data_IF_887807274153
#
_entry.id   IF_887807274153
#
_cell.length_a   1.000
_cell.length_b   1.000
_cell.length_c   1.000
_cell.angle_alpha   90.00
_cell.angle_beta   90.00
_cell.angle_gamma   90.00
#
_symmetry.space_group_name_H-M   'P 1'
#
loop_
_entity.id
_entity.type
_entity.pdbx_description
1 polymer ?
#
# COMPACT_ATOMS: atom_id res chain seq x y z
N UNK A 1 -16.06 3.38 4.33
CA UNK A 1 -17.31 2.84 4.05
C UNK A 1 -17.99 2.46 5.33
N UNK A 2 -18.36 3.14 6.16
CA UNK A 2 -18.56 3.07 7.23
C UNK A 2 -20.34 4.39 7.76
N UNK A 3 -21.31 3.53 7.25
CA UNK A 3 -22.68 4.13 7.50
C UNK A 3 -22.97 3.94 9.10
N UNK A 4 -22.07 5.18 9.97
CA UNK A 4 -23.48 5.59 10.95
C UNK A 4 -22.47 7.16 11.35
N UNK A 5 -23.77 7.78 10.22
CA UNK A 5 -24.09 9.32 10.76
C UNK A 5 -22.67 10.56 11.06
N UNK A 6 -21.98 10.40 9.83
CA UNK A 6 -21.03 11.85 9.51
C UNK A 6 -21.30 11.73 8.08
N UNK A 7 -21.35 13.04 7.98
CA UNK A 7 -22.30 13.23 6.12
C UNK A 7 -21.24 13.72 5.11
N UNK A 8 -19.87 13.11 5.34
CA UNK A 8 -19.29 14.34 4.45
C UNK A 8 -18.25 12.73 3.61
N UNK A 9 -19.61 12.69 2.28
CA UNK A 9 -19.44 11.96 1.25
C UNK A 9 -18.50 12.45 0.04
N UNK A 10 -17.82 13.37 0.13
CA UNK A 10 -16.56 14.07 -0.87
C UNK A 10 -15.67 12.56 -1.27
N UNK A 11 -15.71 12.34 -2.70
CA UNK A 11 -14.91 11.71 -3.46
C UNK A 11 -13.38 12.49 -3.24
N UNK A 12 -12.42 11.59 -2.84
CA UNK A 12 -10.79 11.75 -2.79
C UNK A 12 -10.72 13.13 -4.10
N UNK A 13 -10.61 14.46 -3.90
CA UNK A 13 -10.11 15.52 -4.44
C UNK A 13 -9.04 14.96 -5.17
N UNK A 14 -8.35 15.82 -6.49
CA UNK A 14 -7.18 15.64 -6.99
C UNK A 14 -6.26 16.15 -5.80
N UNK A 15 -5.13 15.37 -5.69
CA UNK A 15 -3.65 15.47 -5.16
C UNK A 15 -3.07 17.11 -5.95
N UNK A 16 -3.02 17.61 -5.14
CA UNK A 16 -2.18 18.92 -5.58
C UNK A 16 -0.98 18.40 -6.45
N UNK A 17 0.10 17.93 -5.79
CA UNK A 17 0.98 17.11 -6.01
C UNK A 17 0.82 16.06 -6.87
N UNK A 18 -0.14 15.22 -7.35
CA UNK A 18 0.32 13.85 -7.76
C UNK A 18 0.57 14.22 -8.86
N UNK A 19 0.51 15.37 -10.18
CA UNK A 19 1.66 15.00 -11.22
C UNK A 19 2.98 15.31 -11.10
N UNK A 20 3.10 16.31 -10.14
CA UNK A 20 4.88 16.48 -10.07
C UNK A 20 5.46 14.82 -9.42
N UNK A 21 4.10 14.45 -8.08
CA UNK A 21 4.93 12.62 -7.57
C UNK A 21 5.47 12.19 -9.34
N UNK A 22 4.13 11.86 -9.49
CA UNK A 22 4.21 10.89 -10.86
C UNK A 22 5.06 11.18 -11.68
N UNK A 23 5.67 11.99 -12.41
CA UNK A 23 6.97 12.48 -12.91
C UNK A 23 7.98 11.92 -12.46
N UNK A 24 8.43 13.17 -11.24
CA UNK A 24 9.73 12.01 -10.24
C UNK A 24 9.72 10.85 -10.21
N UNK A 25 8.38 10.23 -9.69
CA UNK A 25 8.83 8.55 -10.06
C UNK A 25 8.79 7.66 -11.23
N UNK A 26 8.42 8.12 -11.93
CA UNK A 26 8.81 7.76 -13.62
C UNK A 26 10.51 7.76 -13.84
N UNK A 27 10.97 9.17 -13.11
CA UNK A 27 11.91 9.40 -13.81
C UNK A 27 13.10 8.59 -12.45
N UNK A 28 12.61 7.89 -11.63
CA UNK A 28 13.06 7.05 -10.64
C UNK A 28 13.23 5.53 -10.94
N UNK A 29 12.16 5.63 -11.59
CA UNK A 29 11.92 4.15 -12.49
C UNK A 29 12.73 3.92 -13.75
N UNK A 30 12.92 4.95 -14.80
CA UNK A 30 13.79 5.06 -15.43
C UNK A 30 15.73 4.92 -15.11
N UNK A 31 15.78 6.11 -14.46
CA UNK A 31 17.04 5.75 -13.48
C UNK A 31 17.33 4.21 -12.73
N UNK A 32 16.78 3.27 -12.75
CA UNK A 32 16.90 2.08 -12.49
C UNK A 32 16.53 1.60 -10.68
N UNK A 33 16.35 3.27 -9.76
CA UNK A 33 16.65 3.31 -8.70
C UNK A 33 14.93 2.71 -7.46
N UNK A 34 14.13 2.38 -8.35
CA UNK A 34 12.87 1.61 -7.74
C UNK A 34 13.39 -0.14 -8.37
N UNK A 35 12.62 -1.37 -7.51
CA UNK A 35 12.84 -2.25 -7.41
C UNK A 35 11.40 -3.09 -7.74
N UNK A 36 10.10 -2.37 -6.78
CA UNK A 36 9.30 -2.41 -7.30
C UNK A 36 8.40 -1.32 -6.83
N UNK A 37 7.09 -1.03 -7.62
CA UNK A 37 5.95 -0.06 -7.27
C UNK A 37 4.50 -0.19 -7.25
N UNK A 38 3.66 0.09 -6.25
CA UNK A 38 2.25 -0.22 -6.16
C UNK A 38 1.40 1.54 -6.28
N UNK A 39 0.36 1.60 -7.37
CA UNK A 39 -0.57 2.32 -6.90
C UNK A 39 -1.28 2.13 -5.38
N UNK A 40 -1.71 3.14 -4.63
CA UNK A 40 -2.87 3.16 -3.80
C UNK A 40 -4.06 3.69 -4.18
N UNK A 41 -4.70 2.81 -4.95
CA UNK A 41 -6.17 3.04 -5.38
C UNK A 41 -6.77 2.19 -4.89
N UNK A 42 -8.09 1.03 -4.82
CA UNK A 42 -8.86 0.43 -3.97
C UNK A 42 -8.42 -0.57 -3.39
N UNK A 43 -9.10 -0.03 -1.73
CA UNK A 43 -8.64 -0.66 -0.56
C UNK A 43 -7.03 -0.10 -0.08
N UNK A 44 -6.48 0.83 -0.68
CA UNK A 44 -5.51 1.61 0.33
C UNK A 44 -4.22 0.92 0.25
N UNK A 45 -3.38 1.30 1.10
CA UNK A 45 -2.11 0.88 1.34
C UNK A 45 -2.46 -0.61 1.78
N UNK A 46 -2.76 -0.80 2.67
CA UNK A 46 -3.34 -2.26 3.19
C UNK A 46 -3.49 -2.65 1.96
N UNK A 47 -3.65 -3.16 1.10
CA UNK A 47 -4.03 -4.09 -0.30
C UNK A 47 -3.21 -3.98 -1.27
N UNK A 48 -2.57 -2.56 -1.51
CA UNK A 48 -1.27 -2.31 -2.30
C UNK A 48 0.17 -3.26 -1.41
N UNK A 49 -0.08 -3.07 0.27
CA UNK A 49 1.27 -3.82 0.68
C UNK A 49 1.00 -5.79 0.51
N UNK A 50 -0.26 -5.81 0.96
CA UNK A 50 -0.76 -6.70 0.27
C UNK A 50 -0.02 -7.73 -0.85
N UNK A 51 -0.91 -6.88 -2.39
CA UNK A 51 -0.03 -7.12 -3.63
C UNK A 51 1.05 -7.44 -3.51
N UNK A 52 1.75 -6.39 -3.29
CA UNK A 52 3.04 -6.50 -3.70
C UNK A 52 3.75 -7.89 -2.81
N UNK A 53 3.48 -7.96 -1.51
CA UNK A 53 4.11 -9.37 -0.72
C UNK A 53 3.78 -10.09 -1.61
N UNK A 54 2.51 -10.78 -1.92
CA UNK A 54 2.31 -11.73 -2.64
C UNK A 54 2.45 -12.22 -4.23
N UNK A 55 3.32 -10.76 -4.61
CA UNK A 55 3.96 -11.32 -5.75
C UNK A 55 5.28 -11.75 -5.63
N UNK A 56 6.20 -12.12 -4.68
CA UNK A 56 7.28 -12.59 -3.85
C UNK A 56 7.29 -13.30 -3.08
N UNK A 57 8.35 -14.35 -2.41
CA UNK A 57 8.79 -15.13 -1.63
C UNK A 57 9.02 -14.49 -0.19
N UNK A 58 8.77 -12.97 -0.40
CA UNK A 58 9.26 -12.36 1.25
C UNK A 58 8.33 -11.60 1.41
N UNK A 59 8.67 -11.29 2.55
CA UNK A 59 7.56 -10.59 3.77
C UNK A 59 7.50 -9.24 3.54
N UNK A 60 7.06 -8.51 4.30
CA UNK A 60 7.56 -6.85 4.81
C UNK A 60 6.63 -6.39 5.86
N UNK A 61 7.78 -5.82 6.71
CA UNK A 61 7.09 -4.75 8.03
C UNK A 61 7.13 -3.66 7.93
N UNK A 62 5.96 -2.95 7.91
CA UNK A 62 5.03 -2.22 7.70
C UNK A 62 4.52 -0.71 8.96
N UNK A 63 5.23 0.22 9.25
CA UNK A 63 4.82 1.30 10.16
C UNK A 63 3.87 2.14 10.09
N UNK A 64 2.72 2.26 10.20
CA UNK A 64 2.05 3.49 9.90
C UNK A 64 2.39 4.48 10.61
N UNK A 65 3.01 4.40 11.64
CA UNK A 65 3.58 5.64 12.36
C UNK A 65 3.90 6.60 11.05
N UNK A 66 4.36 6.40 10.24
CA UNK A 66 5.33 6.67 9.17
C UNK A 66 4.95 6.83 7.95
N UNK A 67 3.59 7.08 7.99
CA UNK A 67 3.05 6.93 6.63
C UNK A 67 3.02 8.89 6.62
N UNK A 68 3.12 9.20 5.70
CA UNK A 68 2.90 10.61 4.92
C UNK A 68 1.39 11.14 5.65
N UNK A 69 1.08 12.33 6.38
CA UNK A 69 0.06 12.71 6.78
C UNK A 69 -0.29 14.44 6.98
N UNK A 70 -0.76 15.28 6.15
CA UNK A 70 -1.53 16.24 7.03
C UNK A 70 -1.32 16.64 8.08
N UNK A 71 -1.34 18.06 8.37
CA UNK A 71 -1.74 18.41 9.71
C UNK A 71 -3.00 18.66 10.03
N UNK A 72 -3.94 17.86 10.85
CA UNK A 72 -5.10 18.22 11.24
C UNK A 72 -6.41 17.05 10.38
N UNK A 73 -5.78 16.44 9.63
CA UNK A 73 -6.26 15.26 9.14
C UNK A 73 -6.27 13.64 9.68
N UNK A 74 -7.58 12.95 10.19
CA UNK A 74 -7.69 11.91 10.50
C UNK A 74 -6.48 11.16 10.42
N UNK A 75 -6.00 10.59 11.72
CA UNK A 75 -4.27 9.64 11.92
C UNK A 75 -4.95 8.65 12.44
N UNK A 76 -6.42 7.59 12.44
CA UNK A 76 -6.26 6.07 12.91
C UNK A 76 -5.34 5.58 12.13
N UNK A 77 -5.31 3.94 12.68
CA UNK A 77 -4.77 3.25 11.92
C UNK A 77 -5.10 2.51 10.59
N UNK A 78 -7.07 2.41 10.53
CA UNK A 78 -7.85 2.31 9.74
C UNK A 78 -7.70 2.89 8.72
N UNK A 79 -7.70 4.18 8.86
CA UNK A 79 -7.78 5.32 7.99
C UNK A 79 -6.28 5.24 7.38
N UNK A 80 -5.10 5.09 7.48
CA UNK A 80 -4.23 5.24 6.76
C UNK A 80 -3.88 3.94 6.30
N UNK A 81 -4.44 2.90 6.66
CA UNK A 81 -4.26 1.83 6.17
C UNK A 81 -5.42 1.42 4.56
N UNK A 82 -6.56 1.71 4.66
CA UNK A 82 -7.79 1.54 3.83
C UNK A 82 -8.48 2.83 3.14
N UNK A 83 -7.91 4.13 3.61
CA UNK A 83 -8.16 5.16 3.02
C UNK A 83 -7.84 5.23 1.51
N UNK A 84 -8.44 5.89 0.47
CA UNK A 84 -7.95 5.39 -0.91
C UNK A 84 -7.91 7.41 -1.25
N UNK A 85 -7.09 7.45 -1.94
CA UNK A 85 -6.44 8.57 -2.87
C UNK A 85 -5.65 8.95 -4.09
N UNK A 86 -5.71 9.25 -4.63
CA UNK A 86 -4.98 9.29 -6.32
C UNK A 86 -3.38 9.88 -5.42
N UNK A 87 -2.56 9.66 -6.74
CA UNK A 87 -0.65 10.28 -6.54
C UNK A 87 -0.34 9.57 -5.21
N UNK A 88 -0.83 8.74 -4.78
CA UNK A 88 -0.07 7.97 -3.82
C UNK A 88 0.47 6.45 -4.12
N UNK A 89 1.59 6.30 -3.70
CA UNK A 89 2.60 4.97 -4.66
C UNK A 89 3.23 4.22 -3.34
N UNK A 90 3.15 3.27 -2.59
CA UNK A 90 4.22 2.35 -2.32
C UNK A 90 5.11 1.86 -3.30
N UNK A 91 6.82 1.83 -2.82
CA UNK A 91 7.85 1.71 -4.04
C UNK A 91 9.02 1.00 -2.84
N UNK A 92 9.80 -0.39 -3.70
CA UNK A 92 10.47 -0.80 -3.04
C UNK A 92 11.72 -0.24 -3.32
N UNK A 93 12.48 -0.19 -2.52
CA UNK A 93 13.93 1.11 -2.95
C UNK A 93 15.35 0.24 -2.62
N UNK A 94 16.52 -0.21 -3.09
CA UNK A 94 17.33 -1.01 -2.36
C UNK A 94 18.30 -0.31 -1.81
N UNK A 95 18.78 -0.65 -0.56
CA UNK A 95 19.69 0.21 0.43
C UNK A 95 20.66 0.53 -0.07
N UNK A 96 21.26 0.85 -1.50
CA UNK A 96 22.14 1.31 -1.87
C UNK A 96 21.75 2.43 -3.05
N UNK A 97 20.51 2.58 -3.01
CA UNK A 97 19.75 3.74 -4.17
C UNK A 97 18.73 4.37 -2.94
N UNK A 98 18.65 4.02 -2.13
CA UNK A 98 17.84 4.73 -1.48
C UNK A 98 18.63 6.30 -1.07
N UNK A 99 19.86 6.57 -1.27
CA UNK A 99 19.87 7.95 -1.23
C UNK A 99 19.59 8.67 -2.06
N UNK A 100 19.81 8.26 -3.43
CA UNK A 100 19.60 8.64 -4.70
C UNK A 100 18.18 8.90 -5.37
N UNK A 101 17.10 8.13 -4.43
CA UNK A 101 15.97 7.79 -4.47
C UNK A 101 15.23 9.16 -3.73
N UNK A 102 15.74 9.42 -2.37
CA UNK A 102 15.29 10.08 -1.57
C UNK A 102 15.87 11.80 -1.97
N UNK A 103 16.90 12.01 -2.47
CA UNK A 103 17.17 13.15 -3.56
C UNK A 103 16.19 13.44 -4.51
N UNK A 104 15.97 12.63 -4.96
CA UNK A 104 14.83 12.89 -6.20
C UNK A 104 13.67 13.26 -5.52
N UNK A 105 13.46 12.79 -4.86
CA UNK A 105 11.85 13.50 -4.25
C UNK A 105 12.30 14.34 -3.29
N UNK A 106 12.99 14.93 -2.62
CA UNK A 106 13.39 15.89 -2.04
C UNK A 106 12.26 16.78 -2.39
N UNK A 107 11.86 17.75 -1.10
CA UNK A 107 10.48 18.75 -1.46
C UNK A 107 9.38 17.92 -2.01
N UNK A 108 8.96 16.45 -2.16
CA UNK A 108 7.81 15.86 -2.03
C UNK A 108 7.60 15.43 -0.75
N UNK A 109 6.26 14.88 -1.06
CA UNK A 109 5.80 14.29 0.69
C UNK A 109 5.81 12.70 0.02
N UNK A 110 7.12 11.99 1.16
CA UNK A 110 7.48 10.61 1.19
C UNK A 110 7.59 10.39 2.67
N UNK A 111 7.31 8.66 2.72
CA UNK A 111 8.01 8.62 4.39
C UNK A 111 8.48 6.61 4.09
N UNK A 112 9.94 7.02 5.41
CA UNK A 112 10.67 5.34 4.76
C UNK A 112 9.40 4.57 5.90
N UNK A 113 8.33 3.71 5.40
CA UNK A 113 7.24 2.98 5.93
C UNK A 113 7.85 1.73 6.57
N UNK A 114 8.70 0.83 6.35
CA UNK A 114 9.72 -0.05 6.90
C UNK A 114 10.59 -0.50 5.93
N UNK A 115 10.39 -1.96 6.04
CA UNK A 115 11.50 -3.21 5.26
C UNK A 115 10.58 -4.34 4.70
N UNK A 116 11.61 -4.97 3.66
CA UNK A 116 11.29 -6.43 2.99
C UNK A 116 11.86 -7.59 4.16
N UNK A 117 10.91 -8.58 4.33
CA UNK A 117 11.99 -9.66 5.11
C UNK A 117 12.01 -10.65 4.88
N UNK A 118 12.69 -11.64 5.19
CA UNK A 118 12.95 -13.32 4.57
C UNK A 118 11.86 -14.02 5.35
N UNK A 119 11.03 -13.56 6.39
CA UNK A 119 9.81 -14.33 6.80
C UNK A 119 8.38 -14.30 5.44
N UNK A 120 7.99 -14.89 5.95
CA UNK A 120 6.70 -15.12 4.50
C UNK A 120 5.35 -14.70 5.28
N UNK A 121 5.83 -13.24 5.81
CA UNK A 121 4.88 -12.34 6.69
C UNK A 121 4.40 -10.96 6.13
N UNK A 122 3.20 -10.56 6.57
CA UNK A 122 3.03 -8.78 6.51
C UNK A 122 2.61 -8.83 7.45
N UNK A 123 3.70 -7.65 7.82
CA UNK A 123 3.32 -7.64 9.24
C UNK A 123 3.41 -5.89 9.65
N UNK A 124 1.47 -5.55 9.93
CA UNK A 124 1.65 -3.94 10.14
C UNK A 124 1.78 -3.45 12.22
N UNK A 125 2.55 -2.62 12.40
CA UNK A 125 2.71 -1.83 13.26
C UNK A 125 1.80 -0.47 13.02
N UNK A 126 0.84 -0.47 14.10
CA UNK A 126 0.41 1.50 14.77
C UNK A 126 1.53 1.97 15.03
N UNK A 127 1.16 3.33 14.98
CA UNK A 127 1.95 4.52 15.43
C UNK A 127 2.79 3.70 16.14
N UNK A 128 2.61 3.71 17.66
CA UNK A 128 3.51 3.65 18.90
C UNK A 128 4.18 2.56 19.10
N UNK A 129 4.45 1.60 18.11
CA UNK A 129 5.14 0.11 17.96
C UNK A 129 3.85 -0.64 18.17
N UNK A 130 2.65 -0.95 18.70
CA UNK A 130 1.84 -1.81 18.87
C UNK A 130 1.84 -2.62 17.50
N UNK A 131 1.31 -3.79 17.48
CA UNK A 131 1.54 -5.31 16.15
C UNK A 131 0.10 -4.83 16.09
N UNK A 132 -0.35 -4.31 14.72
CA UNK A 132 -1.93 -4.16 14.42
C UNK A 132 -2.19 -5.44 13.55
N UNK A 133 -1.44 -5.79 13.13
CA UNK A 133 -1.48 -7.24 11.66
C UNK A 133 -0.22 -8.04 11.41
N UNK A 134 -0.16 -9.53 11.67
CA UNK A 134 0.79 -10.38 11.27
C UNK A 134 0.01 -11.83 10.41
N UNK A 135 0.15 -11.37 9.32
CA UNK A 135 -0.12 -12.31 8.10
C UNK A 135 0.67 -13.13 7.62
N UNK A 136 0.12 -14.30 7.85
CA UNK A 136 1.53 -15.15 6.39
C UNK A 136 0.95 -14.66 5.58
N UNK A 137 1.83 -15.54 4.00
CA UNK A 137 1.21 -15.13 3.00
C UNK A 137 0.30 -16.09 2.53
N UNK A 138 0.50 -17.13 2.76
CA UNK A 138 -0.58 -18.16 2.55
C UNK A 138 -1.81 -17.70 2.67
N UNK A 139 -2.25 -17.40 4.01
CA UNK A 139 -3.61 -16.89 4.12
C UNK A 139 -4.05 -15.70 3.61
N UNK A 140 -2.99 -14.90 3.37
CA UNK A 140 -3.72 -13.55 2.12
C UNK A 140 -3.55 -14.48 1.09
N UNK A 141 -2.84 -15.62 0.24
CA UNK A 141 -3.10 -16.00 -0.90
C UNK A 141 -4.85 -16.70 -0.89
N UNK A 142 -5.08 -17.43 0.36
CA UNK A 142 -6.02 -17.95 0.25
C UNK A 142 -7.58 -16.90 0.09
N UNK A 143 -6.92 -15.56 1.18
CA UNK A 143 -7.90 -15.06 0.52
C UNK A 143 -8.29 -13.92 -0.41
N UNK A 144 -7.29 -14.02 -1.48
CA UNK A 144 -7.12 -13.38 -2.57
C UNK A 144 -7.92 -14.79 -3.22
N UNK A 145 -7.56 -15.26 -3.54
CA UNK A 145 -7.84 -16.41 -4.08
C UNK A 145 -9.02 -17.10 -4.71
N UNK A 146 -9.75 -16.90 -2.65
CA UNK A 146 -11.19 -17.52 -2.61
C UNK A 146 -12.20 -16.63 -3.67
N UNK A 147 -12.13 -15.97 -4.08
CA UNK A 147 -13.43 -14.81 -5.12
C UNK A 147 -13.26 -15.66 -6.09
N UNK A 148 -11.85 -16.16 -7.30
CA UNK A 148 -12.36 -16.54 -8.34
C UNK A 148 -12.41 -18.30 -8.40
N UNK A 149 -11.68 -18.92 -7.76
CA UNK A 149 -12.42 -20.74 -7.53
C UNK A 149 -13.78 -20.46 -7.30
N UNK A 150 -14.45 -19.85 -5.92
CA UNK A 150 -15.95 -19.73 -6.37
C UNK A 150 -16.06 -19.06 -7.31
N UNK A 151 -16.35 -18.44 -8.10
CA UNK A 151 -16.60 -18.21 -9.29
C UNK A 151 -16.56 -19.16 -10.63
N UNK A 152 -15.41 -19.87 -10.43
CA UNK A 152 -15.19 -21.20 -11.49
C UNK A 152 -16.13 -22.22 -11.16
N UNK A 153 -16.51 -22.74 -10.25
CA UNK A 153 -17.34 -23.61 -9.54
C UNK A 153 -18.62 -23.46 -10.02
N UNK A 154 -19.24 -22.00 -10.15
CA UNK A 154 -20.27 -21.91 -10.22
C UNK A 154 -20.33 -21.50 -11.60
N UNK A 155 -19.83 -21.78 -12.66
CA UNK A 155 -19.91 -21.74 -14.38
C UNK A 155 -20.28 -23.53 -14.42
N UNK A 156 -19.23 -24.11 -14.23
CA UNK A 156 -19.01 -25.54 -13.94
C UNK A 156 -20.53 -26.02 -13.96
N UNK A 157 -21.19 -25.96 -12.13
CA UNK A 157 -22.55 -26.22 -12.19
C UNK A 157 -23.66 -25.62 -13.24
N UNK A 158 -23.74 -24.84 -14.01
CA UNK A 158 -24.55 -24.31 -14.71
C UNK A 158 -24.88 -24.99 -16.15
N UNK A 159 -24.21 -25.67 -16.17
CA UNK A 159 -23.98 -26.95 -17.83
C UNK A 159 -24.20 -28.21 -17.74
N UNK A 160 -24.78 -28.71 -16.09
CA UNK A 160 -25.13 -30.16 -16.48
C UNK A 160 -26.66 -30.49 -16.49
#
# INVERSE_FOLDING_TARGET
YRVRGLRDRSVPGAAAQGPQIARTLHRAISDGLIASCHDLSEGGLGVAAAEMVLGSPYGAEIRLGFVPTETGVRKDDDWRLFSESNGRYLVEVAPKDAVAFERLFAGLPYGRLGHITTAPTLKVFAGAGRVLMNLPLERLREAWNGHLEAARAGEEESHG
#
